data_IF_014762119497
#
_entry.id   IF_014762119497
#
_cell.length_a   1.000
_cell.length_b   1.000
_cell.length_c   1.000
_cell.angle_alpha   90.00
_cell.angle_beta   90.00
_cell.angle_gamma   90.00
#
_symmetry.space_group_name_H-M   'P 1'
#
loop_
_entity.id
_entity.type
_entity.pdbx_description
1 polymer ?
#
# COMPACT_ATOMS: atom_id res chain seq x y z
N UNK A 1 -7.55 10.88 9.15
CA UNK A 1 -8.10 9.68 8.10
C UNK A 1 -7.01 8.75 7.39
N UNK A 2 -7.63 7.39 6.78
CA UNK A 2 -6.05 6.42 6.15
C UNK A 2 -6.46 7.01 4.68
N UNK A 3 -5.66 7.21 4.15
CA UNK A 3 -5.18 6.82 2.66
C UNK A 3 -4.10 5.87 2.22
N UNK A 4 -4.78 4.81 1.45
CA UNK A 4 -3.86 4.26 0.56
C UNK A 4 -3.02 5.39 -0.45
N UNK A 5 -1.92 4.84 -0.86
CA UNK A 5 -1.25 5.19 -1.57
C UNK A 5 0.23 4.30 -2.32
N UNK A 6 -0.58 4.63 -3.94
CA UNK A 6 0.21 3.82 -5.19
C UNK A 6 1.53 4.40 -5.23
N UNK A 7 2.64 4.21 -5.62
CA UNK A 7 3.73 4.74 -6.14
C UNK A 7 4.23 3.79 -7.20
N UNK A 8 4.78 4.61 -8.16
CA UNK A 8 5.67 3.34 -8.82
C UNK A 8 6.94 4.32 -9.76
N UNK A 9 8.18 3.75 -8.97
CA UNK A 9 9.17 4.42 -9.30
C UNK A 9 10.34 4.21 -10.01
N UNK A 10 11.45 5.01 -10.94
CA UNK A 10 12.35 4.37 -11.74
C UNK A 10 13.01 3.17 -11.02
N UNK A 11 14.32 2.66 -11.48
CA UNK A 11 14.96 1.14 -10.79
C UNK A 11 15.83 2.09 -10.42
N UNK A 12 15.92 2.68 -9.54
CA UNK A 12 16.70 3.66 -8.48
C UNK A 12 15.95 3.45 -7.09
N UNK A 13 16.59 2.99 -5.80
CA UNK A 13 16.19 3.33 -4.86
C UNK A 13 15.95 4.47 -3.98
N UNK A 14 17.10 5.48 -4.51
CA UNK A 14 16.79 6.84 -3.99
C UNK A 14 14.70 7.57 -3.72
N UNK A 15 14.16 7.70 -4.70
CA UNK A 15 13.13 7.96 -5.15
C UNK A 15 12.62 7.35 -3.35
N UNK A 16 12.41 5.97 -3.49
CA UNK A 16 11.58 5.46 -2.15
C UNK A 16 12.12 5.93 -1.22
N UNK A 17 13.39 6.19 -0.64
CA UNK A 17 13.88 6.50 0.47
C UNK A 17 13.64 8.43 0.99
N UNK A 18 13.21 9.24 -0.53
CA UNK A 18 12.65 9.92 -0.40
C UNK A 18 11.21 9.90 -0.04
N UNK A 19 10.61 9.17 -0.57
CA UNK A 19 8.91 9.02 -0.01
C UNK A 19 9.04 8.95 1.34
N UNK A 20 9.79 7.81 1.82
CA UNK A 20 9.63 7.98 3.79
C UNK A 20 9.76 9.49 4.39
N UNK A 21 11.46 9.91 3.96
CA UNK A 21 11.96 11.37 4.07
C UNK A 21 10.82 12.50 4.08
N UNK A 22 10.04 12.73 3.04
CA UNK A 22 8.67 13.39 2.57
C UNK A 22 7.28 13.42 3.74
N UNK A 23 7.35 11.61 3.77
CA UNK A 23 6.18 11.66 4.95
C UNK A 23 6.44 12.07 6.71
N UNK A 24 7.59 11.87 7.07
CA UNK A 24 8.24 12.41 8.03
C UNK A 24 8.30 13.85 7.95
N UNK A 25 8.40 14.01 7.24
CA UNK A 25 8.47 16.17 7.22
C UNK A 25 7.47 16.68 7.34
N UNK A 26 6.21 15.88 6.82
CA UNK A 26 4.89 16.22 6.55
C UNK A 26 4.17 16.18 7.60
N UNK A 27 4.30 15.32 8.76
CA UNK A 27 3.91 14.35 9.77
C UNK A 27 3.07 13.60 9.40
N UNK A 28 3.20 12.79 7.85
CA UNK A 28 2.84 12.02 7.64
C UNK A 28 2.76 10.47 8.64
N UNK A 29 2.13 10.17 9.10
CA UNK A 29 2.07 8.55 9.96
C UNK A 29 1.80 7.38 8.94
N UNK A 30 2.82 6.81 9.14
CA UNK A 30 2.78 5.12 8.24
C UNK A 30 2.39 4.19 8.92
N UNK A 31 1.04 3.76 8.45
CA UNK A 31 0.74 2.47 9.27
C UNK A 31 1.24 1.22 8.64
N UNK A 32 1.12 0.77 7.27
CA UNK A 32 1.92 0.19 6.91
C UNK A 32 2.50 0.38 5.27
N UNK A 33 3.40 -0.05 5.05
CA UNK A 33 4.29 0.02 3.95
C UNK A 33 4.68 -1.54 2.77
N UNK A 34 4.69 -1.37 1.64
CA UNK A 34 4.82 -2.68 0.81
C UNK A 34 5.82 -2.08 0.06
N UNK A 35 6.65 -2.85 -0.40
CA UNK A 35 7.58 -2.12 -1.72
C UNK A 35 8.01 -3.48 -2.43
N UNK A 36 7.98 -3.64 -3.64
CA UNK A 36 8.51 -5.13 -4.77
C UNK A 36 9.21 -4.60 -5.76
N UNK A 37 9.98 -4.90 -5.68
CA UNK A 37 11.35 -4.65 -6.86
C UNK A 37 10.39 -4.79 -8.43
N UNK A 38 10.49 -4.58 -9.24
CA UNK A 38 9.95 -5.05 -10.75
C UNK A 38 11.22 -4.42 -11.75
N UNK A 39 11.44 -4.95 -13.35
CA UNK A 39 12.45 -4.69 -14.07
C UNK A 39 12.47 -3.66 -14.11
N UNK A 40 11.38 -2.73 -14.41
CA UNK A 40 11.50 -1.39 -14.66
C UNK A 40 11.65 -0.35 -13.87
N UNK A 41 11.55 -1.06 -12.14
CA UNK A 41 11.91 -0.31 -11.04
C UNK A 41 11.35 -0.73 -9.83
N UNK A 42 10.92 0.61 -9.11
CA UNK A 42 9.92 -0.26 -7.48
C UNK A 42 8.09 -0.06 -7.71
N UNK A 43 7.81 -0.64 -7.47
CA UNK A 43 6.49 -0.70 -6.54
C UNK A 43 6.35 -0.54 -5.64
N UNK A 44 5.81 0.65 -4.81
CA UNK A 44 5.28 0.93 -3.66
C UNK A 44 3.82 0.91 -3.19
N UNK A 45 3.31 0.81 -2.04
CA UNK A 45 2.01 0.28 -1.56
C UNK A 45 2.15 0.99 0.21
N UNK A 46 1.29 2.72 0.36
CA UNK A 46 1.70 2.73 1.92
C UNK A 46 0.29 3.07 2.26
N UNK A 47 -0.12 2.73 2.84
CA UNK A 47 -1.03 2.89 4.05
C UNK A 47 -0.54 3.97 5.06
N UNK A 48 -1.25 5.28 4.82
CA UNK A 48 -0.51 6.21 5.80
C UNK A 48 -2.11 6.84 6.60
N UNK A 49 -1.65 7.75 7.22
CA UNK A 49 -2.66 8.33 8.32
C UNK A 49 -2.14 9.96 7.81
N UNK A 50 -3.08 10.51 7.72
CA UNK A 50 -2.98 12.21 7.21
C UNK A 50 -4.44 12.92 7.40
N UNK A 51 -4.60 14.48 7.46
CA UNK A 51 -5.56 15.29 7.16
C UNK A 51 -5.94 15.32 5.76
N UNK A 52 -7.31 15.42 5.67
CA UNK A 52 -7.71 15.36 4.52
C UNK A 52 -7.58 16.22 3.37
N UNK A 53 -7.01 17.44 3.98
CA UNK A 53 -6.62 19.28 3.30
C UNK A 53 -5.35 18.73 2.92
N UNK A 54 -4.23 17.67 3.76
CA UNK A 54 -3.21 17.55 3.27
C UNK A 54 -2.57 16.78 1.95
N UNK A 55 -3.52 15.50 1.68
CA UNK A 55 -3.46 14.37 1.32
C UNK A 55 -3.17 15.84 -0.26
N UNK A 56 -3.84 16.53 -0.93
CA UNK A 56 -3.70 16.72 -2.35
C UNK A 56 -2.06 17.64 -2.22
N UNK A 57 -1.92 17.99 -1.14
CA UNK A 57 -0.55 18.56 -1.03
C UNK A 57 0.86 17.61 -1.48
N UNK A 58 0.25 16.13 -0.49
CA UNK A 58 0.84 15.21 -0.37
C UNK A 58 1.52 14.53 -1.89
N UNK A 59 -0.39 14.27 -2.78
CA UNK A 59 -0.45 13.48 -3.97
C UNK A 59 0.36 15.06 -5.04
N UNK A 60 0.27 15.74 -4.87
CA UNK A 60 0.73 16.93 -6.10
C UNK A 60 2.39 17.14 -5.46
N UNK A 61 2.76 16.66 -4.34
CA UNK A 61 4.56 17.06 -4.13
C UNK A 61 5.04 15.47 -4.86
N UNK A 62 4.49 14.14 -4.58
CA UNK A 62 4.82 12.82 -4.70
C UNK A 62 4.90 13.06 -6.22
N UNK A 63 3.86 13.38 -7.05
CA UNK A 63 3.84 13.32 -8.69
C UNK A 63 4.62 14.03 -9.16
N UNK A 64 5.17 14.90 -8.49
CA UNK A 64 6.37 15.93 -9.01
C UNK A 64 8.00 15.76 -8.51
N UNK A 65 7.88 14.41 -8.04
CA UNK A 65 9.39 14.33 -7.32
C UNK A 65 9.96 13.69 -8.63
N UNK A 66 11.17 13.69 -8.67
CA UNK A 66 11.70 12.85 -9.68
C UNK A 66 12.41 11.82 -9.66
N UNK A 67 11.80 10.83 -10.09
CA UNK A 67 12.32 9.41 -10.41
C UNK A 67 10.65 8.81 -9.80
N UNK A 68 9.85 9.21 -9.89
CA UNK A 68 8.28 9.03 -9.70
C UNK A 68 8.01 8.94 -10.97
N UNK A 69 7.46 7.57 -11.21
CA UNK A 69 6.87 7.50 -12.54
C UNK A 69 5.28 7.25 -12.17
N UNK A 70 4.43 7.01 -11.20
CA UNK A 70 2.91 7.20 -11.30
C UNK A 70 2.64 7.02 -9.70
N UNK A 71 1.86 7.54 -9.43
CA UNK A 71 0.91 7.79 -8.17
C UNK A 71 -0.40 7.99 -8.04
N UNK A 72 -0.92 7.04 -7.21
CA UNK A 72 -2.50 7.25 -7.08
C UNK A 72 -2.63 7.45 -5.49
N UNK A 73 -3.98 8.39 -5.08
CA UNK A 73 -4.21 8.25 -3.66
C UNK A 73 -5.84 7.43 -3.78
N UNK A 74 -6.24 6.79 -2.64
CA UNK A 74 -7.32 6.27 -2.51
C UNK A 74 -7.65 6.89 -1.04
N UNK A 75 -8.70 7.05 -0.31
CA UNK A 75 -9.46 7.32 0.14
C UNK A 75 -9.78 5.68 1.16
N UNK A 76 -9.38 5.61 2.16
CA UNK A 76 -9.74 3.93 3.10
C UNK A 76 -10.32 4.41 4.33
N UNK A 77 -11.19 4.08 4.50
CA UNK A 77 -12.13 3.84 6.04
C UNK A 77 -11.91 2.63 6.28
N UNK A 78 -11.23 2.33 7.65
CA UNK A 78 -10.82 1.35 8.40
C UNK A 78 -12.02 0.88 9.07
N UNK A 79 -12.44 -1.06 9.36
CA UNK A 79 -12.78 -1.48 10.17
C UNK A 79 -12.33 -1.76 11.52
N UNK A 80 -12.00 -0.72 12.58
CA UNK A 80 -11.34 -0.96 13.55
C UNK A 80 -9.87 -1.40 13.82
N UNK A 81 -9.26 -2.32 13.84
CA UNK A 81 -7.72 -2.37 14.61
C UNK A 81 -7.11 -3.25 13.01
N UNK A 82 -7.66 -3.47 11.89
CA UNK A 82 -7.35 -4.50 11.45
C UNK A 82 -5.72 -4.75 10.98
N UNK A 83 -5.31 -6.32 11.09
CA UNK A 83 -3.77 -6.54 10.13
C UNK A 83 -4.01 -6.67 8.66
N UNK A 84 -2.76 -5.82 7.64
CA UNK A 84 -2.70 -5.60 6.40
C UNK A 84 -1.95 -6.87 5.85
N UNK A 85 -2.54 -6.77 4.76
CA UNK A 85 -1.66 -8.38 3.67
C UNK A 85 -1.28 -7.42 2.71
N UNK A 86 -0.07 -7.67 2.34
CA UNK A 86 0.25 -7.15 0.53
C UNK A 86 0.53 -7.98 0.34
N UNK A 87 -0.23 -8.59 -1.21
CA UNK A 87 0.70 -9.31 -2.15
C UNK A 87 0.64 -8.88 -3.45
N UNK A 88 2.40 -9.06 -3.88
CA UNK A 88 2.69 -8.53 -4.65
C UNK A 88 2.74 -10.34 -5.79
N UNK A 89 1.74 -10.18 -6.99
CA UNK A 89 1.35 -11.67 -7.20
C UNK A 89 1.73 -11.85 -9.05
N UNK A 90 2.55 -10.82 -9.34
CA UNK A 90 2.50 -10.41 -10.55
C UNK A 90 1.24 -10.57 -11.84
N UNK A 91 1.01 -11.28 -12.63
CA UNK A 91 0.50 -11.76 -13.31
C UNK A 91 -0.26 -13.36 -12.91
N UNK A 92 0.01 -14.14 -12.04
CA UNK A 92 -0.71 -15.21 -11.13
C UNK A 92 -1.54 -14.80 -10.07
N UNK A 93 -2.67 -14.91 -10.29
CA UNK A 93 -3.88 -14.46 -8.98
C UNK A 93 -4.01 -15.75 -8.35
N UNK A 94 -3.38 -17.17 -8.53
CA UNK A 94 -3.24 -18.05 -8.27
C UNK A 94 -2.92 -17.88 -6.57
N UNK A 95 -2.27 -17.46 -6.27
CA UNK A 95 -1.33 -17.03 -5.38
C UNK A 95 -2.40 -16.52 -3.87
N UNK A 96 -2.95 -15.22 -4.95
CA UNK A 96 -4.21 -14.87 -3.95
C UNK A 96 -5.35 -15.29 -3.30
N UNK A 97 -5.81 -16.55 -4.55
CA UNK A 97 -6.72 -17.43 -4.10
C UNK A 97 -6.13 -18.38 -2.80
N UNK A 98 -5.00 -18.60 -2.73
CA UNK A 98 -4.87 -19.72 -1.58
C UNK A 98 -4.59 -18.65 -0.19
N UNK A 99 -4.13 -16.67 0.04
CA UNK A 99 -4.59 -16.09 0.91
C UNK A 99 -5.69 -15.68 1.32
N UNK A 100 -6.94 -15.22 -0.20
CA UNK A 100 -8.07 -15.34 1.06
C UNK A 100 -8.90 -16.65 1.10
N UNK A 101 -8.22 -17.80 1.02
CA UNK A 101 -8.81 -19.47 1.40
C UNK A 101 -7.94 -19.65 2.97
N UNK A 102 -7.20 -18.86 3.46
CA UNK A 102 -6.46 -18.73 4.35
C UNK A 102 -7.04 -17.75 5.68
N UNK A 103 -7.38 -16.55 5.00
CA UNK A 103 -8.49 -15.75 5.69
C UNK A 103 -9.45 -15.68 5.36
N UNK A 104 -10.44 -16.27 5.31
CA UNK A 104 -11.69 -16.25 4.43
C UNK A 104 -12.45 -14.36 5.01
N UNK A 105 -12.31 -14.10 6.30
CA UNK A 105 -13.04 -12.79 6.46
C UNK A 105 -12.01 -11.85 6.07
N UNK A 106 -10.88 -11.61 5.07
CA UNK A 106 -10.13 -10.80 4.80
C UNK A 106 -10.70 -10.02 3.37
N UNK A 107 -11.02 -8.47 3.68
CA UNK A 107 -11.71 -7.60 3.15
C UNK A 107 -10.60 -7.17 1.82
N UNK A 108 -10.62 -7.61 0.67
CA UNK A 108 -10.15 -7.23 -0.27
C UNK A 108 -9.93 -4.86 -0.83
N UNK A 109 -9.00 -4.46 0.08
CA UNK A 109 -9.18 -3.34 -0.03
C UNK A 109 -8.38 -2.94 -0.96
N UNK A 110 -7.62 -3.42 -2.20
CA UNK A 110 -6.98 -2.92 -3.21
C UNK A 110 -6.26 -3.96 -4.26
N UNK A 111 -7.18 -3.80 -5.71
CA UNK A 111 -6.36 -5.26 -6.58
C UNK A 111 -6.03 -3.89 -7.60
N UNK A 112 -4.53 -4.01 -8.37
CA UNK A 112 -4.25 -3.54 -9.46
C UNK A 112 -3.11 -3.83 -10.13
N UNK A 113 -3.02 -4.33 -11.38
CA UNK A 113 -1.56 -4.77 -11.78
C UNK A 113 -0.97 -6.38 -11.05
N UNK A 114 -1.70 -7.08 -10.75
CA UNK A 114 -0.90 -8.11 -9.56
C UNK A 114 -1.17 -7.56 -8.23
N UNK A 115 -1.07 -6.35 -7.90
CA UNK A 115 -0.97 -6.37 -6.73
C UNK A 115 -2.33 -6.25 -5.68
N UNK A 116 -2.54 -6.72 -4.71
CA UNK A 116 -3.32 -7.17 -3.65
C UNK A 116 -2.80 -6.48 -2.69
N UNK A 117 -3.93 -5.74 -1.98
CA UNK A 117 -4.30 -5.28 -0.57
C UNK A 117 -4.95 -5.85 0.45
N UNK A 118 -5.28 -6.67 1.17
CA UNK A 118 -5.98 -6.97 2.36
C UNK A 118 -6.03 -6.45 3.12
N UNK A 119 -7.51 -6.26 3.91
CA UNK A 119 -7.36 -5.89 5.80
C UNK A 119 -7.94 -7.28 5.88
N UNK A 120 -7.39 -7.48 7.06
CA UNK A 120 -7.72 -8.88 7.93
C UNK A 120 -8.15 -8.50 9.08
N UNK A 121 -9.50 -8.75 9.68
CA UNK A 121 -10.23 -7.74 10.70
C UNK A 121 -9.30 -8.73 11.94
N UNK A 122 -8.93 -8.02 13.37
CA UNK A 122 -8.78 -8.38 14.72
C UNK A 122 -10.29 -9.51 15.30
N UNK A 123 -9.38 -10.67 15.03
CA UNK A 123 -10.33 -12.15 15.78
C UNK A 123 -10.89 -12.09 14.19
N UNK A 124 -10.32 -12.45 12.95
CA UNK A 124 -10.22 -13.05 11.56
C UNK A 124 -9.73 -14.16 12.23
N UNK A 125 -9.91 -15.34 12.13
CA UNK A 125 -9.51 -16.75 12.73
C UNK A 125 -8.32 -17.03 11.35
N UNK A 126 -7.09 -17.01 11.24
CA UNK A 126 -6.43 -17.62 10.43
C UNK A 126 -6.74 -19.11 10.36
N UNK A 127 -6.88 -20.02 9.52
CA UNK A 127 -7.11 -21.27 9.63
C UNK A 127 -5.27 -22.01 10.10
N UNK A 128 -4.79 -20.97 10.16
CA UNK A 128 -3.26 -22.07 10.57
C UNK A 128 -3.10 -21.85 12.44
N UNK A 129 -4.21 -21.03 12.71
CA UNK A 129 -3.69 -20.86 14.18
C UNK A 129 -4.54 -22.04 15.18
N UNK A 130 -4.73 -23.39 14.20
CA UNK A 130 -4.79 -24.50 14.76
C UNK A 130 -3.81 -25.66 14.54
#
# INVERSE_FOLDING_TARGET
MQWLIELETENDPIPACRLINIFRRKGVKIVTMGLAAKVEGFSIVALVETAETEVDHIFNFLRRTQGVRDVTCYRHETSGEPAYVFADTNADASSVKRILQAFPDAGLIFAIQGKYFFEVPAGGGSRWAA
#
